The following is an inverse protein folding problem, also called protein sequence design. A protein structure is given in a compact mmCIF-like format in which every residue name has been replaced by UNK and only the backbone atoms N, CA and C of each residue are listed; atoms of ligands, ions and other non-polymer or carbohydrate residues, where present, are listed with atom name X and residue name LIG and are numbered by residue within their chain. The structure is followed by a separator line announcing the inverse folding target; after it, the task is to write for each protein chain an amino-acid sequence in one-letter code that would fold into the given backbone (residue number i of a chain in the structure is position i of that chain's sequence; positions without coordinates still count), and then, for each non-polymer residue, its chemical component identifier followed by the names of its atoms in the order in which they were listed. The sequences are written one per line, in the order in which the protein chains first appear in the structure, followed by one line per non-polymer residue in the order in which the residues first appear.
data_IF_861428501852
#
_entry.id   IF_861428501852
#
_cell.length_a   1.000
_cell.length_b   1.000
_cell.length_c   1.000
_cell.angle_alpha   90.00
_cell.angle_beta   90.00
_cell.angle_gamma   90.00
#
_symmetry.space_group_name_H-M   'P 1'
#
loop_
_entity.id
_entity.type
_entity.pdbx_description
1 polymer ?
#
# COMPACT_ATOMS: atom_id res chain seq x y z
N UNK A 1 23.65 28.74 -0.54
CA UNK A 1 22.71 29.68 -1.08
C UNK A 1 20.91 28.92 -0.72
N UNK A 2 20.49 29.33 0.33
CA UNK A 2 18.82 28.83 0.57
C UNK A 2 18.28 28.43 -0.62
N UNK A 3 17.61 27.83 -1.11
CA UNK A 3 16.95 26.91 -2.15
C UNK A 3 15.19 26.98 -1.81
N UNK A 4 14.49 27.51 -2.68
CA UNK A 4 12.96 28.07 -2.90
C UNK A 4 12.40 27.27 -3.56
N UNK A 5 11.58 25.98 -3.08
CA UNK A 5 10.40 25.63 -3.83
C UNK A 5 9.75 25.54 -3.89
N UNK A 6 8.25 25.10 -4.43
CA UNK A 6 6.98 24.97 -3.82
C UNK A 6 6.29 24.24 -3.01
N UNK A 7 7.23 22.68 -3.32
CA UNK A 7 7.04 21.56 -2.52
C UNK A 7 7.74 20.92 -1.88
N UNK A 8 7.69 20.53 -0.90
CA UNK A 8 9.04 19.62 -0.16
C UNK A 8 8.33 18.34 -0.07
N UNK A 9 8.70 17.42 -0.09
CA UNK A 9 7.79 16.32 -0.24
C UNK A 9 9.37 15.25 0.91
N UNK A 10 8.80 14.57 2.12
CA UNK A 10 9.32 14.10 3.19
C UNK A 10 9.36 12.46 2.99
N UNK A 11 10.11 11.76 2.23
CA UNK A 11 10.00 10.36 2.25
C UNK A 11 10.49 10.15 0.20
N UNK A 12 11.42 9.53 0.39
CA UNK A 12 11.37 8.92 -1.36
C UNK A 12 10.96 7.43 -1.67
N UNK A 13 10.08 7.17 -0.99
CA UNK A 13 9.13 5.96 -0.99
C UNK A 13 8.23 5.66 -1.78
N UNK A 14 7.31 4.85 -1.93
CA UNK A 14 6.51 4.90 -3.34
C UNK A 14 5.65 6.11 -3.93
N UNK A 15 4.73 6.09 -2.53
CA UNK A 15 4.44 7.20 -2.25
C UNK A 15 4.66 8.90 -2.96
N UNK A 16 5.79 9.16 -1.90
CA UNK A 16 6.51 10.25 -2.28
C UNK A 16 6.86 10.16 -3.45
N UNK A 17 7.37 9.53 -3.91
CA UNK A 17 8.21 9.69 -5.44
C UNK A 17 6.60 9.91 -6.25
N UNK A 18 5.78 8.73 -5.90
CA UNK A 18 4.63 9.10 -7.07
C UNK A 18 3.61 9.97 -6.82
N UNK A 19 3.67 10.99 -5.66
CA UNK A 19 3.36 12.72 -5.55
C UNK A 19 4.45 13.56 -6.27
N UNK A 20 5.62 13.25 -6.26
CA UNK A 20 6.88 13.87 -7.21
C UNK A 20 6.68 13.91 -9.12
N UNK A 21 6.15 12.48 -9.20
CA UNK A 21 5.56 11.84 -10.77
C UNK A 21 4.77 12.78 -10.84
N UNK A 22 3.96 13.16 -10.34
CA UNK A 22 2.51 13.79 -10.56
C UNK A 22 3.03 15.21 -10.76
N UNK A 23 3.74 15.77 -10.23
CA UNK A 23 4.01 17.24 -11.02
C UNK A 23 4.54 17.24 -12.11
N UNK A 24 4.89 16.11 -13.07
CA UNK A 24 5.63 16.33 -14.40
C UNK A 24 5.35 17.21 -15.59
N UNK A 25 4.07 17.57 -15.20
CA UNK A 25 3.85 18.09 -16.49
C UNK A 25 3.24 19.77 -16.08
N UNK A 26 3.95 20.36 -14.44
CA UNK A 26 3.75 21.30 -14.33
C UNK A 26 5.49 22.45 -13.95
N UNK A 27 4.81 23.34 -14.08
CA UNK A 27 6.02 24.37 -13.74
C UNK A 27 6.25 24.29 -11.79
N UNK A 28 5.66 23.89 -11.12
CA UNK A 28 6.36 24.05 -9.76
C UNK A 28 7.23 23.08 -9.56
N UNK A 29 8.27 24.45 -8.69
CA UNK A 29 9.11 23.17 -7.84
C UNK A 29 9.68 22.35 -7.30
N UNK A 30 9.72 21.07 -7.12
CA UNK A 30 9.74 20.09 -6.32
C UNK A 30 10.96 19.93 -5.82
N UNK A 31 11.19 19.55 -4.53
CA UNK A 31 12.35 19.12 -3.71
C UNK A 31 11.43 17.52 -3.13
N UNK A 32 12.48 16.55 -3.41
CA UNK A 32 12.33 15.20 -2.60
C UNK A 32 13.35 14.61 -1.49
N UNK A 33 13.15 14.57 -0.45
CA UNK A 33 14.36 14.42 0.99
C UNK A 33 14.03 12.93 0.95
N UNK A 34 15.15 12.05 1.25
CA UNK A 34 15.01 11.28 1.63
C UNK A 34 16.20 10.68 2.54
N UNK A 35 16.58 9.51 2.94
CA UNK A 35 17.59 9.53 4.14
C UNK A 35 18.60 8.37 3.78
N UNK A 36 18.03 7.46 2.54
CA UNK A 36 18.58 6.57 1.96
C UNK A 36 18.60 6.82 0.64
N UNK A 37 19.43 6.37 0.06
CA UNK A 37 19.83 5.93 -1.72
C UNK A 37 18.89 4.67 -1.91
N UNK A 38 17.91 4.32 -2.39
CA UNK A 38 18.06 2.87 -2.68
C UNK A 38 18.60 2.16 -3.49
N UNK A 39 18.78 0.94 -2.87
CA UNK A 39 20.00 -0.52 -3.58
C UNK A 39 19.34 -0.40 -5.42
N UNK A 40 20.02 0.17 -6.68
CA UNK A 40 19.28 -0.33 -7.82
C UNK A 40 19.53 -1.63 -7.81
N UNK A 41 20.14 -2.79 -7.76
CA UNK A 41 20.28 -3.80 -7.97
C UNK A 41 19.21 -4.61 -7.58
N UNK A 42 18.28 -4.91 -8.33
CA UNK A 42 17.21 -6.41 -8.01
C UNK A 42 17.53 -7.47 -7.74
N UNK A 43 17.88 -8.39 -6.64
CA UNK A 43 18.55 -9.56 -6.48
C UNK A 43 17.39 -10.60 -7.18
N UNK A 44 18.54 -12.12 -7.37
CA UNK A 44 17.64 -13.24 -8.04
C UNK A 44 16.31 -13.35 -7.53
N UNK A 45 16.38 -13.79 -6.04
CA UNK A 45 15.29 -14.08 -5.28
C UNK A 45 14.41 -12.62 -4.93
N UNK A 46 12.78 -12.72 -5.42
CA UNK A 46 11.92 -11.52 -4.93
C UNK A 46 11.90 -11.09 -3.25
N UNK A 47 11.77 -10.02 -3.76
CA UNK A 47 11.93 -9.03 -2.36
C UNK A 47 10.71 -10.11 -1.50
N UNK A 48 10.76 -9.95 0.17
CA UNK A 48 9.77 -10.34 0.64
C UNK A 48 8.46 -9.59 0.95
N UNK A 49 8.60 -8.08 0.57
CA UNK A 49 7.59 -7.23 0.94
C UNK A 49 7.21 -7.17 -0.99
N UNK A 50 6.41 -7.53 -1.00
CA UNK A 50 5.40 -7.53 -2.44
C UNK A 50 4.07 -6.43 -1.88
N UNK A 51 2.98 -6.25 -3.40
CA UNK A 51 1.80 -5.59 -3.18
C UNK A 51 1.59 -6.08 -4.37
N UNK A 52 -0.30 -6.36 -3.88
CA UNK A 52 -1.09 -6.48 -4.38
C UNK A 52 -1.68 -5.11 -5.48
N UNK A 53 -1.55 -4.56 -6.20
CA UNK A 53 -1.76 -3.69 -6.94
C UNK A 53 -2.98 -3.83 -7.69
N UNK A 54 -4.20 -2.83 -7.00
CA UNK A 54 -5.30 -2.92 -7.49
C UNK A 54 -5.07 -2.12 -9.37
N UNK A 55 -6.27 -2.23 -10.18
CA UNK A 55 -6.09 -1.43 -11.50
C UNK A 55 -6.38 -0.44 -11.21
N UNK A 56 -6.68 0.38 -10.34
CA UNK A 56 -6.65 2.19 -9.79
C UNK A 56 -5.27 2.53 -9.96
N UNK A 57 -4.67 1.61 -9.01
CA UNK A 57 -2.90 1.71 -8.66
C UNK A 57 -2.15 1.74 -9.89
N UNK A 58 -2.47 0.45 -11.13
CA UNK A 58 -1.79 0.59 -11.94
C UNK A 58 -2.31 1.43 -12.57
N UNK A 59 -3.42 2.01 -13.01
CA UNK A 59 -3.49 3.30 -13.90
C UNK A 59 -2.86 4.71 -13.44
N UNK A 60 -3.10 4.69 -12.51
CA UNK A 60 -1.99 5.65 -11.51
C UNK A 60 -0.55 5.37 -12.17
N UNK A 61 0.37 4.60 -12.13
CA UNK A 61 1.52 4.55 -12.50
C UNK A 61 1.66 4.18 -14.29
N UNK A 62 0.36 4.14 -15.08
CA UNK A 62 0.65 4.43 -16.18
C UNK A 62 0.73 5.60 -16.49
N UNK A 63 -0.26 6.31 -15.63
CA UNK A 63 -0.39 7.73 -16.53
C UNK A 63 0.41 8.44 -15.40
N UNK A 64 1.65 8.15 -15.00
CA UNK A 64 2.83 8.52 -14.34
C UNK A 64 4.00 8.46 -15.51
N UNK A 65 3.73 7.42 -16.38
CA UNK A 65 4.77 6.82 -17.07
C UNK A 65 5.78 5.85 -16.39
N UNK A 66 5.16 5.36 -15.25
CA UNK A 66 5.98 4.33 -14.67
C UNK A 66 6.04 3.19 -15.08
N UNK A 67 4.66 2.30 -15.57
CA UNK A 67 4.46 0.96 -15.30
C UNK A 67 5.56 0.68 -16.39
N UNK A 68 5.97 0.85 -17.82
CA UNK A 68 6.36 -0.13 -18.43
C UNK A 68 8.25 -0.49 -17.46
N UNK A 69 8.65 0.59 -17.06
CA UNK A 69 9.59 0.16 -16.01
C UNK A 69 9.30 -0.58 -15.05
N UNK A 70 7.92 -0.82 -14.09
CA UNK A 70 7.82 -1.90 -13.46
C UNK A 70 7.56 -3.54 -14.32
N UNK A 71 7.02 -3.39 -15.22
CA UNK A 71 6.79 -4.88 -16.78
C UNK A 71 8.41 -5.40 -16.79
N UNK A 72 9.29 -4.07 -17.21
CA UNK A 72 10.72 -4.57 -17.40
C UNK A 72 11.02 -5.13 -16.33
N UNK A 73 11.05 -4.90 -15.00
CA UNK A 73 11.55 -5.55 -13.91
C UNK A 73 11.31 -6.85 -13.53
N UNK A 74 10.34 -6.57 -12.76
CA UNK A 74 9.33 -8.13 -12.38
C UNK A 74 7.39 -7.56 -11.98
N UNK A 75 7.04 -7.80 -12.97
CA UNK A 75 5.43 -7.45 -12.54
C UNK A 75 4.19 -8.90 -12.74
N UNK A 76 3.57 -9.34 -11.73
CA UNK A 76 3.23 -10.53 -11.70
C UNK A 76 1.41 -10.64 -11.68
N UNK A 77 0.92 -10.53 -13.34
CA UNK A 77 -0.63 -10.33 -13.12
C UNK A 77 -1.34 -11.64 -12.52
N UNK A 78 -2.73 -11.69 -11.92
CA UNK A 78 -3.46 -12.77 -11.30
C UNK A 78 -4.91 -12.46 -11.93
N UNK A 79 -4.99 -13.72 -12.49
CA UNK A 79 -6.46 -13.54 -13.27
C UNK A 79 -7.50 -14.03 -12.64
N UNK A 80 -7.22 -14.61 -11.09
CA UNK A 80 -8.53 -15.24 -9.91
C UNK A 80 -7.92 -14.76 -8.89
N UNK A 81 -9.23 -14.86 -7.87
CA UNK A 81 -8.31 -15.27 -6.60
C UNK A 81 -9.60 -15.94 -5.52
N UNK A 82 -8.97 -16.68 -5.36
CA UNK A 82 -10.04 -18.23 -4.65
C UNK A 82 -9.74 -17.60 -2.85
N UNK A 83 -11.00 -17.51 -2.13
CA UNK A 83 -11.18 -16.92 -0.64
C UNK A 83 -11.74 -18.03 0.33
N UNK A 84 -11.33 -18.73 0.92
CA UNK A 84 -11.93 -19.60 1.64
C UNK A 84 -11.60 -20.20 3.18
N UNK A 85 -12.45 -20.31 3.80
CA UNK A 85 -12.45 -20.88 5.40
C UNK A 85 -11.94 -22.63 5.62
N UNK A 86 -11.16 -22.41 7.01
CA UNK A 86 -10.37 -23.40 7.15
C UNK A 86 -11.83 -24.24 7.98
N UNK A 87 -12.31 -25.62 8.04
CA UNK A 87 -12.85 -26.81 8.54
C UNK A 87 -14.41 -25.99 8.25
N UNK A 88 -14.58 -25.23 6.18
CA UNK A 88 -16.25 -25.13 6.31
C UNK A 88 -16.24 -24.89 4.83
N UNK A 89 -17.58 -25.28 4.38
CA UNK A 89 -17.93 -25.07 3.17
C UNK A 89 -18.25 -24.12 2.76
N UNK A 90 -17.59 -23.04 3.22
CA UNK A 90 -17.55 -21.31 2.64
C UNK A 90 -16.61 -20.92 1.95
N UNK A 91 -16.96 -20.86 0.94
CA UNK A 91 -15.82 -20.22 -0.51
C UNK A 91 -16.49 -19.30 -1.37
N UNK A 92 -15.37 -18.27 -1.90
CA UNK A 92 -15.96 -17.06 -2.66
C UNK A 92 -14.56 -17.18 -3.69
N UNK A 93 -14.92 -17.98 -5.24
CA UNK A 93 -13.74 -17.45 -6.37
C UNK A 93 -14.08 -15.93 -7.01
N UNK A 94 -13.63 -15.16 -7.79
CA UNK A 94 -13.28 -13.67 -8.44
C UNK A 94 -12.28 -14.42 -9.26
N UNK A 95 -13.27 -13.74 -10.84
CA UNK A 95 -12.48 -13.91 -12.21
C UNK A 95 -12.48 -12.98 -13.40
N UNK A 96 -11.15 -12.63 -13.32
CA UNK A 96 -11.36 -11.49 -14.57
C UNK A 96 -11.97 -11.55 -15.67
N UNK A 97 -12.10 -12.28 -16.52
CA UNK A 97 -12.96 -12.57 -17.64
C UNK A 97 -14.60 -12.30 -17.05
N UNK A 98 -15.30 -12.74 -15.93
CA UNK A 98 -16.61 -12.43 -15.54
C UNK A 98 -17.16 -10.91 -14.80
N UNK A 99 -15.75 -10.16 -15.00
CA UNK A 99 -15.82 -8.70 -14.61
C UNK A 99 -15.47 -8.35 -16.29
N UNK A 100 -15.55 -8.62 -17.38
CA UNK A 100 -14.57 -7.99 -18.54
C UNK A 100 -13.24 -7.42 -18.54
N UNK A 101 -12.39 -7.28 -17.34
CA UNK A 101 -11.07 -7.16 -17.00
C UNK A 101 -10.07 -8.06 -17.45
N UNK A 102 -9.17 -7.76 -18.10
CA UNK A 102 -7.35 -8.46 -18.61
C UNK A 102 -7.33 -9.22 -17.06
N UNK A 103 -6.69 -8.85 -16.38
CA UNK A 103 -6.78 -9.38 -15.07
C UNK A 103 -7.00 -8.44 -13.48
N UNK A 104 -7.10 -8.91 -12.66
CA UNK A 104 -7.55 -8.47 -11.47
C UNK A 104 -6.48 -7.54 -10.54
N UNK A 105 -5.21 -7.21 -11.41
CA UNK A 105 -4.18 -6.66 -10.90
C UNK A 105 -2.95 -7.26 -10.81
N UNK A 106 -1.82 -6.67 -10.36
CA UNK A 106 -0.72 -7.41 -10.26
C UNK A 106 0.11 -7.40 -8.45
N UNK A 107 0.62 -8.65 -8.87
CA UNK A 107 1.66 -8.60 -7.42
C UNK A 107 3.35 -8.29 -7.97
N UNK A 108 3.69 -7.38 -7.28
CA UNK A 108 4.38 -6.51 -7.68
C UNK A 108 5.96 -6.09 -6.32
N UNK A 109 6.38 -6.29 -6.02
CA UNK A 109 7.79 -6.06 -5.49
C UNK A 109 7.59 -4.73 -4.79
N UNK A 110 7.80 -4.11 -3.62
CA UNK A 110 7.91 -2.99 -3.19
C UNK A 110 8.95 -2.07 -3.90
N UNK A 111 10.15 -2.54 -3.69
CA UNK A 111 11.41 -1.74 -4.29
C UNK A 111 11.31 -1.92 -6.11
N UNK A 112 10.65 -3.18 -6.37
CA UNK A 112 10.39 -2.76 -8.02
C UNK A 112 9.41 -1.65 -8.52
N UNK A 113 8.54 -1.29 -7.59
CA UNK A 113 7.46 0.13 -7.89
C UNK A 113 8.86 1.20 -7.07
N UNK A 114 9.24 1.06 -6.44
CA UNK A 114 9.80 2.42 -5.77
C UNK A 114 11.26 2.74 -6.93
N UNK A 115 11.64 1.58 -7.50
CA UNK A 115 12.37 1.81 -8.19
C UNK A 115 12.18 2.37 -9.53
N UNK A 116 11.18 2.07 -10.03
CA UNK A 116 10.53 2.63 -11.26
C UNK A 116 10.24 3.84 -11.12
N UNK A 117 9.11 4.43 -10.16
CA UNK A 117 9.01 5.30 -9.59
C UNK A 117 10.42 6.79 -9.55
N UNK A 118 11.65 6.52 -9.29
CA UNK A 118 12.42 7.07 -8.85
C UNK A 118 13.69 7.19 -10.19
N UNK A 119 13.57 5.88 -11.08
CA UNK A 119 13.71 6.31 -12.77
C UNK A 119 12.75 7.28 -13.29
N UNK A 120 11.60 7.58 -13.16
CA UNK A 120 10.92 8.42 -13.54
C UNK A 120 10.96 9.44 -13.24
N UNK A 121 11.01 10.22 -11.67
CA UNK A 121 11.07 11.12 -11.27
C UNK A 121 12.45 11.92 -11.46
N UNK A 122 13.90 11.34 -11.44
CA UNK A 122 14.85 11.85 -11.86
C UNK A 122 15.50 12.02 -13.55
N UNK A 123 13.81 11.78 -14.25
CA UNK A 123 14.03 12.73 -15.83
C UNK A 123 13.67 13.62 -15.77
N UNK A 124 12.97 14.44 -14.73
CA UNK A 124 11.88 15.41 -14.06
C UNK A 124 12.97 16.30 -14.13
N UNK A 125 12.90 17.93 -14.92
CA UNK A 125 13.70 18.58 -14.57
C UNK A 125 13.16 19.83 -13.86
N UNK A 126 11.92 19.61 -12.76
CA UNK A 126 11.30 20.47 -11.75
C UNK A 126 11.63 19.96 -10.65
N UNK A 127 12.14 18.50 -10.67
CA UNK A 127 12.52 17.86 -9.05
C UNK A 127 13.82 17.60 -9.68
N UNK A 128 13.64 17.82 -7.62
CA UNK A 128 14.78 18.15 -7.40
C UNK A 128 15.69 16.94 -5.71
N UNK A 129 16.23 15.55 -6.19
CA UNK A 129 16.21 14.87 -5.73
C UNK A 129 17.69 15.00 -4.36
N UNK A 130 17.44 14.98 -3.07
CA UNK A 130 17.99 15.08 -2.08
C UNK A 130 18.37 13.91 -1.52
N UNK A 131 19.02 12.98 -1.93
CA UNK A 131 19.43 11.53 -1.10
C UNK A 131 20.85 10.78 -1.18
N UNK A 132 21.47 11.03 0.01
CA UNK A 132 20.85 10.99 0.92
C UNK A 132 20.45 12.04 2.25
N UNK A 133 19.32 12.43 2.54
CA UNK A 133 19.85 13.35 3.43
C UNK A 133 18.21 13.77 3.79
N UNK A 134 18.27 14.38 5.64
CA UNK A 134 16.63 13.84 6.44
C UNK A 134 16.96 15.77 6.86
N UNK A 135 15.08 16.07 7.27
CA UNK A 135 15.08 16.88 7.84
C UNK A 135 15.42 16.63 9.04
N UNK A 136 16.02 18.03 9.66
CA UNK A 136 16.33 18.08 10.66
C UNK A 136 15.34 18.99 11.47
N UNK A 137 15.03 19.96 11.07
CA UNK A 137 14.16 21.10 11.70
C UNK A 137 13.52 21.71 10.37
N UNK A 138 11.96 22.04 11.05
CA UNK A 138 10.90 22.49 10.28
C UNK A 138 10.28 23.77 10.90
N UNK A 139 10.27 24.79 10.52
CA UNK A 139 9.12 26.00 11.15
C UNK A 139 8.61 26.56 10.09
N UNK A 140 6.91 26.74 10.91
CA UNK A 140 5.92 27.17 10.07
C UNK A 140 5.89 28.37 9.62
N UNK A 141 5.58 29.25 8.78
CA UNK A 141 5.64 30.52 8.82
C UNK A 141 3.93 30.77 8.04
N UNK A 142 3.41 31.78 7.72
CA UNK A 142 2.18 32.37 7.14
C UNK A 142 2.17 31.83 5.55
N UNK A 143 3.48 32.12 5.31
CA UNK A 143 3.33 31.98 3.41
C UNK A 143 4.35 31.02 2.80
N UNK A 144 5.10 30.79 4.04
CA UNK A 144 6.23 29.19 3.70
C UNK A 144 6.84 28.73 4.57
N UNK A 145 7.34 27.38 4.21
CA UNK A 145 7.89 27.02 5.80
C UNK A 145 9.70 26.44 5.37
N UNK A 146 9.95 26.77 6.32
CA UNK A 146 11.42 26.55 6.56
C UNK A 146 12.05 25.38 6.94
N UNK A 147 12.87 24.52 6.19
CA UNK A 147 13.40 23.08 6.36
C UNK A 147 14.98 23.56 6.55
N UNK A 148 15.82 22.72 7.29
CA UNK A 148 16.61 22.26 7.85
C UNK A 148 16.97 20.73 7.70
N UNK A 149 18.10 20.78 6.54
CA UNK A 149 18.91 19.58 6.43
C UNK A 149 19.56 18.78 7.23
N UNK A 150 19.72 17.52 7.81
CA UNK A 150 20.91 17.02 8.57
C UNK A 150 22.20 17.01 8.03
N UNK A 151 22.54 17.14 6.72
CA UNK A 151 23.89 17.93 6.11
C UNK A 151 23.85 19.86 6.06
N UNK A 152 22.97 20.84 6.68
CA UNK A 152 22.99 21.72 6.83
C UNK A 152 22.49 22.48 5.59
N UNK A 153 22.26 22.12 4.88
CA UNK A 153 21.28 22.37 3.74
C UNK A 153 19.91 22.93 3.89
N UNK A 154 19.97 24.59 3.96
CA UNK A 154 18.32 24.64 3.58
C UNK A 154 17.76 25.23 2.60
N UNK A 155 16.20 25.14 2.90
CA UNK A 155 15.23 25.24 2.17
C UNK A 155 13.86 26.29 2.44
N UNK A 156 13.36 26.64 1.75
CA UNK A 156 11.74 26.99 2.03
C UNK A 156 10.70 26.60 0.91
N UNK A 157 9.92 26.08 1.48
CA UNK A 157 8.54 25.44 0.68
C UNK A 157 7.35 25.90 0.74
N UNK A 158 6.53 26.15 0.06
CA UNK A 158 5.04 26.96 0.24
C UNK A 158 4.39 25.48 0.87
N UNK A 159 4.33 24.81 0.62
CA UNK A 159 3.44 22.97 1.42
C UNK A 159 5.03 22.05 1.35
N UNK A 160 4.55 21.41 2.68
CA UNK A 160 5.80 20.75 3.16
C UNK A 160 4.83 19.07 3.22
N UNK A 161 4.86 17.81 2.71
CA UNK A 161 4.44 16.96 2.21
C UNK A 161 5.21 15.83 3.05
N UNK A 162 4.35 15.03 3.82
CA UNK A 162 4.90 13.87 4.41
C UNK A 162 4.70 12.58 3.98
N UNK A 163 5.38 11.91 3.35
CA UNK A 163 5.33 10.58 2.41
C UNK A 163 6.06 9.82 3.27
N UNK A 164 6.80 10.01 4.67
CA UNK A 164 7.55 9.35 5.28
C UNK A 164 7.14 8.03 6.47
N UNK A 165 6.11 7.54 5.76
CA UNK A 165 6.06 6.23 6.71
C UNK A 165 5.05 6.46 7.42
N UNK A 166 4.84 5.53 8.09
CA UNK A 166 4.12 4.99 9.54
C UNK A 166 4.82 5.85 10.86
N UNK A 167 5.79 5.87 10.86
CA UNK A 167 6.65 6.70 12.18
C UNK A 167 7.31 8.29 11.66
N UNK A 168 6.34 8.84 10.76
CA UNK A 168 6.11 9.62 10.13
C UNK A 168 6.97 10.90 11.30
N UNK A 169 8.36 11.87 10.77
CA UNK A 169 9.05 12.30 11.62
C UNK A 169 8.05 13.96 11.32
N UNK A 170 7.66 13.86 9.78
CA UNK A 170 6.83 15.48 10.04
C UNK A 170 5.58 15.64 10.48
N UNK A 171 5.07 14.00 10.85
CA UNK A 171 3.42 14.28 11.54
C UNK A 171 4.03 14.70 13.01
N UNK A 172 5.06 14.08 13.82
CA UNK A 172 5.74 13.87 15.19
C UNK A 172 5.72 15.31 14.98
N UNK A 173 6.72 16.22 13.85
CA UNK A 173 6.85 17.57 14.63
C UNK A 173 5.90 18.51 14.50
N UNK A 174 4.59 18.36 13.60
CA UNK A 174 3.48 18.90 14.06
C UNK A 174 2.66 18.72 14.80
N UNK A 175 3.25 18.22 15.77
CA UNK A 175 2.17 17.31 16.79
C UNK A 175 0.55 17.12 16.44
N UNK A 176 0.51 15.89 15.38
CA UNK A 176 -0.30 15.70 14.65
C UNK A 176 -0.83 14.56 15.72
N UNK A 177 -2.27 14.67 16.27
CA UNK A 177 -2.28 13.88 17.46
C UNK A 177 -3.00 12.38 16.35
N UNK A 178 -2.72 11.07 16.81
CA UNK A 178 -2.68 9.93 16.02
C UNK A 178 -3.50 8.77 16.79
N UNK A 179 -4.98 8.33 16.19
CA UNK A 179 -5.29 7.44 16.70
C UNK A 179 -4.76 5.84 16.59
N UNK A 180 -4.61 5.34 17.01
CA UNK A 180 -4.28 3.78 16.74
C UNK A 180 -4.61 3.00 17.95
N UNK A 181 -4.68 1.54 17.12
CA UNK A 181 -4.97 0.33 18.04
C UNK A 181 -4.01 -0.75 17.34
N UNK A 182 -3.90 -1.58 18.01
CA UNK A 182 -2.95 -2.69 17.61
C UNK A 182 -4.11 -3.85 17.57
N UNK A 183 -3.85 -4.61 16.33
CA UNK A 183 -4.71 -5.73 15.63
C UNK A 183 -4.99 -7.03 16.91
N UNK A 184 -3.35 -6.80 17.55
CA UNK A 184 -2.80 -7.84 18.22
C UNK A 184 -2.27 -9.40 17.25
N UNK A 185 -2.18 -8.94 15.72
CA UNK A 185 -1.17 -9.74 14.92
C UNK A 185 -0.16 -9.46 14.40
N UNK A 186 0.51 -10.23 13.80
CA UNK A 186 2.10 -9.69 13.46
C UNK A 186 1.63 -10.56 12.23
N UNK A 187 2.07 -9.94 10.57
CA UNK A 187 2.06 -10.60 9.47
C UNK A 187 3.82 -11.19 9.34
N UNK A 188 3.65 -12.28 9.14
CA UNK A 188 4.70 -13.24 8.94
C UNK A 188 4.83 -13.20 7.41
N UNK A 189 5.46 -12.58 6.73
CA UNK A 189 6.22 -12.97 5.20
C UNK A 189 7.17 -13.75 4.92
N UNK A 190 7.27 -14.20 3.87
CA UNK A 190 7.87 -15.15 2.66
C UNK A 190 7.95 -15.64 1.65
N UNK A 191 9.01 -15.82 0.81
CA UNK A 191 8.90 -16.15 -0.38
C UNK A 191 9.10 -17.94 -0.90
N UNK A 192 7.85 -18.81 -1.26
CA UNK A 192 7.95 -20.20 -1.16
C UNK A 192 7.73 -20.69 -2.49
N UNK A 193 8.14 -21.79 -2.57
CA UNK A 193 8.17 -22.80 -3.98
C UNK A 193 6.55 -23.80 -3.72
N UNK A 194 6.07 -23.72 -4.16
CA UNK A 194 4.63 -24.92 -4.08
C UNK A 194 4.68 -25.59 -5.36
N UNK A 195 4.31 -27.10 -4.82
CA UNK A 195 4.85 -28.41 -5.48
C UNK A 195 3.98 -28.41 -7.15
N UNK A 196 2.54 -27.39 -6.49
CA UNK A 196 1.59 -27.69 -8.00
C UNK A 196 2.07 -26.09 -8.04
N UNK A 197 1.40 -25.67 -9.41
CA UNK A 197 1.42 -24.58 -10.09
C UNK A 197 0.60 -23.64 -9.63
N UNK A 198 0.56 -21.96 -9.23
CA UNK A 198 -0.41 -20.81 -8.74
C UNK A 198 -1.60 -20.73 -9.57
N UNK A 199 -1.10 -21.31 -11.03
CA UNK A 199 -1.85 -20.66 -12.28
C UNK A 199 -2.48 -18.90 -12.13
N UNK A 200 -1.43 -18.16 -11.72
CA UNK A 200 -1.91 -16.70 -11.78
C UNK A 200 -3.43 -17.09 -10.69
N UNK A 201 -3.12 -17.47 -9.97
CA UNK A 201 -4.55 -17.26 -8.88
C UNK A 201 -3.99 -17.33 -7.18
N UNK A 202 -4.37 -15.75 -6.70
CA UNK A 202 -4.27 -15.22 -5.81
C UNK A 202 -4.88 -15.78 -4.87
N UNK A 203 -4.71 -16.67 -3.39
CA UNK A 203 -5.40 -17.72 -2.88
C UNK A 203 -5.23 -17.09 -1.07
N UNK A 204 -6.58 -16.93 -0.68
CA UNK A 204 -6.39 -16.98 1.08
C UNK A 204 -6.98 -17.98 1.89
N UNK A 205 -6.71 -18.17 3.02
CA UNK A 205 -7.37 -19.32 4.06
C UNK A 205 -7.76 -18.19 4.64
N UNK A 206 -8.66 -17.97 5.65
CA UNK A 206 -9.38 -17.75 6.59
C UNK A 206 -8.96 -19.10 7.86
N UNK A 207 -7.95 -18.83 8.65
CA UNK A 207 -8.09 -19.93 10.21
C UNK A 207 -8.36 -19.22 11.34
N UNK A 208 -8.66 -20.18 12.05
CA UNK A 208 -8.91 -19.25 13.15
C UNK A 208 -8.21 -18.43 14.18
N UNK A 209 -6.43 -18.50 13.89
CA UNK A 209 -5.06 -17.66 14.17
C UNK A 209 -5.30 -16.56 13.15
N UNK A 210 -5.94 -16.61 11.87
CA UNK A 210 -5.78 -15.71 10.76
C UNK A 210 -5.76 -15.61 9.67
N UNK A 211 -5.54 -14.78 8.72
CA UNK A 211 -5.71 -15.01 7.30
C UNK A 211 -4.52 -15.25 6.97
N UNK A 212 -4.37 -16.35 5.90
CA UNK A 212 -2.79 -16.99 4.94
C UNK A 212 -3.54 -16.79 3.87
N UNK A 213 -2.15 -16.11 2.65
CA UNK A 213 -2.48 -15.51 1.52
C UNK A 213 -1.25 -16.03 0.92
N UNK A 214 -1.34 -16.52 -0.26
CA UNK A 214 -0.61 -16.84 -1.10
C UNK A 214 -0.60 -16.00 -2.46
N UNK A 215 0.15 -15.36 -3.17
CA UNK A 215 0.45 -14.25 -3.93
C UNK A 215 1.20 -14.68 -5.00
N UNK A 216 0.48 -15.21 -6.10
CA UNK A 216 1.12 -15.79 -7.18
C UNK A 216 2.63 -14.61 -7.93
N UNK A 217 4.07 -15.42 -8.23
CA UNK A 217 4.93 -14.71 -8.14
C UNK A 217 4.87 -14.91 -9.73
N UNK A 218 6.04 -14.48 -10.34
CA UNK A 218 6.25 -14.46 -11.78
C UNK A 218 6.74 -16.03 -12.23
N UNK A 219 7.24 -16.77 -11.58
CA UNK A 219 7.66 -18.50 -11.58
C UNK A 219 6.19 -19.01 -11.32
N UNK A 220 5.68 -19.98 -12.28
CA UNK A 220 4.48 -20.32 -11.72
C UNK A 220 4.36 -21.21 -10.71
N UNK A 221 5.62 -21.42 -9.81
CA UNK A 221 5.69 -22.39 -8.34
C UNK A 221 6.40 -21.82 -7.73
N UNK A 222 6.05 -20.24 -7.70
CA UNK A 222 6.65 -19.30 -6.39
C UNK A 222 5.64 -18.43 -6.27
N UNK A 223 5.25 -18.68 -4.62
CA UNK A 223 4.07 -17.28 -4.19
C UNK A 223 5.02 -16.47 -3.10
N UNK A 224 5.03 -15.28 -2.78
CA UNK A 224 5.09 -14.48 -1.55
C UNK A 224 3.71 -14.79 -0.64
N UNK A 225 4.24 -15.04 0.35
CA UNK A 225 3.00 -15.18 1.53
C UNK A 225 2.78 -14.44 2.64
N UNK A 226 1.55 -13.94 3.10
CA UNK A 226 1.05 -13.23 3.76
C UNK A 226 0.26 -13.35 4.82
N UNK A 227 0.80 -14.29 6.26
CA UNK A 227 0.35 -14.77 6.91
C UNK A 227 0.33 -14.06 8.29
N UNK A 228 -1.28 -14.00 8.72
CA UNK A 228 -1.54 -12.94 10.12
C UNK A 228 -1.62 -14.36 11.31
N UNK A 229 -1.10 -13.96 11.95
CA UNK A 229 -1.25 -14.48 13.58
C UNK A 229 -0.70 -13.77 14.50
N UNK A 230 -0.90 -14.31 15.46
CA UNK A 230 -0.90 -13.83 16.94
C UNK A 230 0.74 -13.92 17.05
N UNK A 231 1.17 -12.68 17.68
CA UNK A 231 2.44 -12.37 17.57
C UNK A 231 3.51 -13.10 18.45
N UNK A 232 3.76 -14.00 19.54
CA UNK A 232 4.01 -15.18 20.46
C UNK A 232 4.14 -16.40 18.87
N UNK A 233 3.26 -16.79 18.02
CA UNK A 233 2.84 -17.85 17.12
C UNK A 233 3.92 -17.21 16.10
N UNK A 234 3.64 -16.35 15.36
CA UNK A 234 4.67 -15.17 14.38
C UNK A 234 5.84 -15.38 15.11
N UNK A 235 6.69 -15.54 16.36
CA UNK A 235 8.13 -15.50 16.71
C UNK A 235 8.34 -17.31 16.50
N UNK A 236 7.32 -17.68 16.94
CA UNK A 236 7.83 -19.49 17.06
C UNK A 236 7.78 -19.75 15.08
N UNK A 237 6.85 -19.60 14.56
CA UNK A 237 7.19 -19.92 12.97
C UNK A 237 8.96 -19.04 12.47
N UNK A 238 9.32 -18.00 13.19
CA UNK A 238 10.28 -17.52 12.54
C UNK A 238 11.70 -18.38 13.02
N UNK A 239 11.55 -18.74 14.05
CA UNK A 239 12.43 -20.04 14.95
C UNK A 239 12.50 -21.46 14.42
N UNK A 240 11.61 -21.57 13.53
CA UNK A 240 11.50 -22.91 13.12
C UNK A 240 12.56 -22.96 12.19
N UNK A 241 12.58 -24.41 12.31
CA UNK A 241 13.75 -24.70 11.23
C UNK A 241 12.97 -25.11 9.60
N UNK A 242 14.07 -25.08 8.33
CA UNK A 242 12.86 -25.16 7.17
C UNK A 242 11.95 -25.65 7.16
N UNK A 243 12.44 -26.84 7.62
CA UNK A 243 11.37 -28.17 7.75
C UNK A 243 10.11 -28.47 8.42
N UNK A 244 10.14 -27.91 9.79
CA UNK A 244 9.06 -27.44 10.69
C UNK A 244 8.20 -26.25 10.09
N UNK A 245 8.74 -25.51 9.30
CA UNK A 245 8.14 -24.19 8.71
C UNK A 245 7.76 -24.60 7.46
N UNK A 246 7.96 -25.62 6.50
CA UNK A 246 7.42 -25.76 5.59
C UNK A 246 5.86 -26.72 5.73
N UNK A 247 6.25 -27.71 6.95
CA UNK A 247 5.61 -28.75 6.99
C UNK A 247 4.00 -28.11 7.89
N UNK A 248 4.28 -26.74 8.62
CA UNK A 248 3.33 -26.29 9.29
C UNK A 248 2.81 -25.45 7.94
N UNK A 249 3.10 -24.63 7.30
CA UNK A 249 2.41 -23.61 6.07
C UNK A 249 2.26 -24.75 5.32
N UNK A 250 2.50 -25.99 4.70
CA UNK A 250 1.83 -26.55 4.00
C UNK A 250 0.49 -27.44 4.51
N UNK A 251 0.89 -27.74 5.77
CA UNK A 251 -1.15 -27.89 6.56
C UNK A 251 -2.09 -26.86 6.79
N UNK A 252 -1.03 -25.73 7.08
CA UNK A 252 -2.26 -24.69 7.22
C UNK A 252 -2.60 -24.17 6.29
N UNK A 253 -2.54 -24.45 5.34
CA UNK A 253 -3.04 -23.91 3.70
C UNK A 253 -4.06 -25.00 2.98
N UNK A 254 -3.97 -26.28 3.40
CA UNK A 254 -4.87 -27.29 3.35
C UNK A 254 -4.35 -28.03 2.09
N UNK A 255 -2.74 -28.49 2.44
CA UNK A 255 -2.15 -28.58 1.12
C UNK A 255 -2.52 -28.09 -0.65
N UNK A 256 -3.19 -27.21 -0.52
CA UNK A 256 -3.94 -26.11 -2.11
C UNK A 256 -2.90 -26.47 -3.32
N UNK A 257 -1.66 -26.20 -3.29
CA UNK A 257 -0.53 -26.25 -3.46
C UNK A 257 0.22 -26.93 -3.94
N UNK A 258 0.01 -27.97 -2.74
CA UNK A 258 1.07 -29.50 -2.77
C UNK A 258 2.18 -29.33 -1.52
N UNK A 259 2.92 -29.64 -1.48
CA UNK A 259 4.04 -29.07 -0.42
C UNK A 259 4.66 -27.80 -0.77
N UNK A 260 4.88 -27.12 0.28
CA UNK A 260 5.56 -25.38 0.00
C UNK A 260 6.72 -26.22 1.09
N UNK A 261 7.91 -25.14 0.07
CA UNK A 261 9.32 -24.80 0.66
C UNK A 261 9.74 -23.95 0.89
N UNK A 262 10.03 -23.21 1.68
CA UNK A 262 10.37 -21.49 2.14
C UNK A 262 11.81 -20.99 1.02
N UNK A 263 12.28 -19.82 0.50
CA UNK A 263 13.03 -19.76 0.12
C UNK A 263 13.14 -18.43 0.61
N UNK A 264 14.91 -18.47 0.83
CA UNK A 264 15.18 -17.25 1.68
C UNK A 264 14.44 -17.04 2.74
N UNK A 265 14.75 -15.85 3.30
CA UNK A 265 14.19 -14.83 4.84
C UNK A 265 12.88 -15.20 4.61
N UNK A 266 12.56 -15.07 6.36
CA UNK A 266 11.28 -14.98 6.73
C UNK A 266 11.32 -13.54 7.51
N UNK A 267 10.05 -12.78 7.48
CA UNK A 267 10.50 -11.59 8.55
C UNK A 267 8.76 -11.20 9.02
N UNK A 268 8.87 -10.88 9.91
CA UNK A 268 7.62 -10.84 10.76
C UNK A 268 7.43 -9.00 11.31
N UNK A 269 6.19 -8.75 10.80
CA UNK A 269 5.87 -7.54 11.27
C UNK A 269 4.22 -6.97 12.05
N UNK A 270 4.76 -5.84 12.56
CA UNK A 270 3.57 -6.32 13.82
C UNK A 270 2.61 -5.25 13.24
N UNK A 271 1.40 -5.35 12.87
CA UNK A 271 -0.40 -5.04 12.08
C UNK A 271 -0.85 -4.15 13.18
N UNK A 272 -0.41 -2.67 13.07
CA UNK A 272 -1.15 -1.68 13.76
C UNK A 272 -2.01 -0.89 13.22
N UNK A 273 -2.69 -0.45 13.24
CA UNK A 273 -4.10 0.58 12.99
C UNK A 273 -3.56 1.85 13.25
N UNK A 274 -2.87 3.00 12.34
CA UNK A 274 -2.48 4.06 12.50
C UNK A 274 -3.77 5.23 11.69
N UNK A 275 -4.15 6.16 12.19
CA UNK A 275 -4.92 7.27 11.82
C UNK A 275 -4.81 8.76 12.35
N UNK A 276 -4.13 9.43 11.21
CA UNK A 276 -4.07 10.79 11.42
C UNK A 276 -5.28 11.49 12.12
N UNK A 277 -5.19 12.43 13.25
CA UNK A 277 -6.38 13.58 13.44
C UNK A 277 -6.67 14.57 12.48
N UNK A 278 -5.41 14.90 11.60
CA UNK A 278 -5.52 15.93 10.81
C UNK A 278 -4.34 15.30 9.65
N UNK A 279 -5.25 15.19 8.47
CA UNK A 279 -4.30 15.29 7.22
C UNK A 279 -3.83 16.73 6.47
N UNK A 280 -4.24 17.28 6.84
CA UNK A 280 -3.82 18.86 6.85
C UNK A 280 -3.93 19.93 7.58
N UNK A 281 -2.67 20.44 8.06
CA UNK A 281 -2.35 21.48 8.71
C UNK A 281 -1.67 22.68 7.89
N UNK A 282 -1.41 23.90 8.52
CA UNK A 282 -1.33 25.14 8.16
C UNK A 282 0.13 24.78 7.32
N UNK A 283 0.37 24.91 6.07
CA UNK A 283 1.40 24.29 5.11
C UNK A 283 2.26 23.23 5.44
N UNK A 284 1.80 22.10 5.53
CA UNK A 284 1.69 20.56 5.77
C UNK A 284 0.61 19.85 5.21
N UNK A 285 0.89 18.75 4.36
CA UNK A 285 0.04 17.19 4.54
C UNK A 285 0.33 16.29 4.72
N UNK A 286 -0.26 15.70 4.94
CA UNK A 286 0.44 13.85 4.91
C UNK A 286 -0.71 13.00 4.01
N UNK A 287 0.73 12.14 3.74
CA UNK A 287 -0.16 10.94 2.35
C UNK A 287 0.24 9.86 3.02
N UNK A 288 -0.70 8.67 2.14
CA UNK A 288 0.09 7.30 2.91
C UNK A 288 0.13 6.81 4.29
N UNK A 289 0.98 5.94 4.21
CA UNK A 289 1.45 5.63 5.90
C UNK A 289 1.42 6.72 6.68
N UNK A 290 2.04 7.95 6.29
CA UNK A 290 2.38 8.86 7.34
C UNK A 290 1.06 9.70 7.47
N UNK A 291 -0.46 9.87 7.23
CA UNK A 291 -2.00 9.57 7.45
C UNK A 291 -2.52 8.58 7.90
N UNK A 292 -2.03 7.76 7.18
CA UNK A 292 -2.87 6.26 7.58
C UNK A 292 -2.16 4.60 7.48
N UNK A 293 -2.21 3.91 8.59
CA UNK A 293 -1.48 2.87 8.50
C UNK A 293 -2.96 1.95 8.64
N UNK A 294 -3.13 1.13 7.56
CA UNK A 294 -4.42 0.12 7.77
C UNK A 294 -3.99 -1.30 7.87
N UNK A 295 -4.77 -2.58 7.99
CA UNK A 295 -4.35 -3.69 7.99
C UNK A 295 -4.52 -4.41 6.62
N UNK A 296 -2.87 -4.78 6.35
CA UNK A 296 -2.74 -4.81 4.66
C UNK A 296 -3.71 -6.04 4.72
N UNK A 297 -4.62 -6.43 4.26
CA UNK A 297 -5.24 -7.60 3.74
C UNK A 297 -4.97 -7.62 2.24
N UNK A 298 -3.87 -8.62 2.41
CA UNK A 298 -3.46 -9.40 1.02
C UNK A 298 -2.56 -8.42 0.32
N UNK A 299 -1.77 -7.68 0.80
CA UNK A 299 -0.80 -6.47 0.32
C UNK A 299 -1.39 -5.12 -0.50
N UNK A 300 -2.51 -4.68 -0.01
CA UNK A 300 -2.98 -3.91 -0.67
C UNK A 300 -2.77 -2.49 0.07
N UNK A 301 -2.04 -2.42 0.82
CA UNK A 301 -1.34 -1.31 1.88
C UNK A 301 -0.83 0.40 0.61
N UNK A 302 -0.56 -0.26 -0.18
CA UNK A 302 0.04 0.86 -0.89
C UNK A 302 -0.71 1.61 -2.04
N UNK A 303 -1.73 0.62 -2.37
CA UNK A 303 -2.97 1.75 -3.01
C UNK A 303 -3.56 2.17 -2.60
N UNK A 304 -4.30 2.40 -1.09
CA UNK A 304 -4.27 3.61 -0.48
C UNK A 304 -3.99 4.69 -0.44
N UNK A 305 -1.90 4.51 -0.50
CA UNK A 305 -1.36 5.51 -0.53
C UNK A 305 -0.77 6.38 -1.59
N UNK A 306 -1.23 5.30 -3.19
CA UNK A 306 -1.32 6.36 -4.44
C UNK A 306 -2.22 6.69 -4.63
N UNK A 307 -3.49 6.32 -4.59
CA UNK A 307 -4.69 7.39 -4.70
C UNK A 307 -4.82 8.78 -3.32
N UNK A 308 -3.99 8.45 -2.31
CA UNK A 308 -3.45 9.89 -2.02
C UNK A 308 -2.76 10.87 -2.58
N UNK A 309 -1.68 10.13 -2.77
CA UNK A 309 -0.80 10.88 -3.68
C UNK A 309 -1.45 11.64 -5.30
N UNK A 310 -2.06 11.06 -5.54
CA UNK A 310 -3.01 11.55 -6.83
C UNK A 310 -4.52 12.62 -6.66
N UNK A 311 -4.72 12.39 -5.61
CA UNK A 311 -5.71 13.11 -4.90
C UNK A 311 -5.27 14.15 -4.43
N UNK A 312 -3.76 14.30 -3.86
CA UNK A 312 -3.30 15.90 -3.50
C UNK A 312 -2.63 16.73 -4.46
N UNK A 313 -1.93 15.89 -5.50
CA UNK A 313 -1.70 16.51 -6.73
C UNK A 313 -2.67 16.98 -7.58
N UNK A 314 -4.16 16.50 -7.91
CA UNK A 314 -5.10 16.85 -8.11
C UNK A 314 -5.53 18.22 -7.88
N UNK A 315 -5.26 18.01 -6.56
CA UNK A 315 -5.90 19.82 -5.88
C UNK A 315 -4.76 20.63 -5.76
N UNK A 316 -3.76 20.33 -5.53
CA UNK A 316 -2.39 21.06 -5.55
C UNK A 316 -2.42 21.72 -6.81
N UNK A 317 -2.74 21.18 -8.04
CA UNK A 317 -2.20 21.30 -9.54
C UNK A 317 -3.97 22.01 -9.99
N UNK A 318 -4.79 22.06 -9.29
CA UNK A 318 -5.99 22.96 -9.65
C UNK A 318 -5.97 24.11 -8.86
N UNK A 319 -5.16 24.51 -7.27
CA UNK A 319 -5.63 25.68 -6.56
C UNK A 319 -3.94 26.45 -7.59
N UNK A 320 -2.78 25.55 -7.75
CA UNK A 320 -1.81 26.31 -8.56
C UNK A 320 -2.13 27.06 -10.25
N UNK A 321 -2.87 26.38 -10.91
CA UNK A 321 -3.66 26.83 -11.80
C UNK A 321 -4.69 27.87 -11.85
N UNK A 322 -5.22 28.26 -10.50
CA UNK A 322 -5.61 29.30 -10.45
C UNK A 322 -5.19 30.10 -9.45
N UNK A 323 -3.72 30.36 -9.87
CA UNK A 323 -2.96 31.32 -8.34
C UNK A 323 -3.40 31.51 -7.38
N UNK A 324 -4.02 30.51 -6.74
CA UNK A 324 -4.33 30.18 -5.11
C UNK A 324 -2.97 29.40 -4.45
N UNK A 325 -3.06 29.74 -2.98
CA UNK A 325 -2.04 29.63 -2.07
C UNK A 325 -2.10 27.76 -2.12
N UNK A 326 -1.53 27.34 -2.75
CA UNK A 326 -1.37 25.56 -2.38
C UNK A 326 -0.86 24.62 -1.03
N UNK A 327 -0.77 25.93 0.14
CA UNK A 327 0.14 25.39 1.49
C UNK A 327 -1.28 25.81 2.66
N UNK A 328 -2.53 27.00 2.08
CA UNK A 328 -3.61 26.75 3.30
C UNK A 328 -4.07 25.42 3.88
N UNK A 329 -4.58 25.42 4.44
CA UNK A 329 -5.37 24.34 5.36
C UNK A 329 -6.79 24.70 4.69
N UNK A 330 -6.95 25.58 4.68
CA UNK A 330 -8.71 26.02 3.92
C UNK A 330 -8.57 25.60 2.46
N UNK A 331 -7.44 25.99 2.00
CA UNK A 331 -7.44 25.44 0.22
C UNK A 331 -7.50 23.96 0.41
N UNK A 332 -6.87 23.11 0.97
CA UNK A 332 -6.44 21.71 1.40
C UNK A 332 -7.93 21.06 2.18
N UNK A 333 -9.11 21.39 2.46
CA UNK A 333 -9.92 20.94 2.69
C UNK A 333 -10.91 20.25 2.33
N UNK A 334 -10.69 20.35 0.88
CA UNK A 334 -10.94 19.21 -0.49
C UNK A 334 -10.53 17.98 0.19
N UNK A 335 -9.37 18.08 0.08
CA UNK A 335 -8.35 17.11 0.23
C UNK A 335 -8.48 16.16 1.09
N UNK A 336 -8.30 16.83 2.28
CA UNK A 336 -8.12 16.05 3.46
C UNK A 336 -9.98 15.27 3.83
N UNK A 337 -10.79 15.81 3.65
CA UNK A 337 -12.18 15.56 3.36
C UNK A 337 -12.31 13.58 2.89
N UNK A 338 -12.13 14.31 1.77
CA UNK A 338 -12.38 13.23 0.62
C UNK A 338 -11.26 11.99 1.16
N UNK A 339 -10.15 12.36 1.80
CA UNK A 339 -8.79 11.16 1.77
C UNK A 339 -9.17 10.26 3.11
N UNK A 340 -9.99 11.33 4.39
CA UNK A 340 -10.22 10.49 5.15
C UNK A 340 -11.53 9.95 5.50
N UNK A 341 -12.30 10.71 4.66
CA UNK A 341 -13.53 9.92 4.13
C UNK A 341 -13.68 8.37 3.68
N UNK A 342 -12.72 7.97 2.61
CA UNK A 342 -11.86 6.62 1.98
C UNK A 342 -11.06 6.15 2.98
N UNK A 343 -10.43 6.44 3.51
CA UNK A 343 -9.61 5.76 5.08
C UNK A 343 -10.62 5.32 6.04
N UNK A 344 -11.66 6.17 6.51
CA UNK A 344 -12.33 5.92 7.29
C UNK A 344 -13.28 4.11 6.53
N UNK A 345 -13.64 4.43 5.51
CA UNK A 345 -14.65 3.22 5.09
C UNK A 345 -14.02 2.25 5.19
N UNK A 346 -12.12 1.84 4.64
CA UNK A 346 -11.75 0.84 4.86
C UNK A 346 -11.02 0.75 5.80
N UNK A 347 -11.18 1.32 6.97
CA UNK A 347 -11.04 0.80 8.13
C UNK A 347 -12.05 0.29 8.58
N UNK A 348 -13.30 0.64 8.29
CA UNK A 348 -14.70 0.17 8.73
C UNK A 348 -14.65 -1.39 8.45
N UNK A 349 -14.33 -1.20 6.64
CA UNK A 349 -14.86 -2.56 6.00
C UNK A 349 -13.87 -3.48 6.44
N UNK A 350 -12.57 -2.89 7.16
CA UNK A 350 -11.10 -4.42 7.51
C UNK A 350 -11.87 -4.23 8.61
N UNK A 351 -12.26 -3.80 10.23
CA UNK A 351 -12.54 -3.94 10.89
C UNK A 351 -13.61 -4.78 10.73
N UNK A 352 -15.06 -4.84 10.14
CA UNK A 352 -16.36 -5.57 9.84
C UNK A 352 -15.63 -6.90 9.59
N UNK A 353 -14.54 -6.99 8.35
CA UNK A 353 -14.08 -8.15 8.10
C UNK A 353 -13.47 -9.04 9.37
N UNK A 354 -12.83 -8.43 10.04
CA UNK A 354 -12.00 -9.06 11.31
C UNK A 354 -12.96 -9.45 12.14
N UNK A 355 -13.87 -8.62 12.32
CA UNK A 355 -14.64 -9.39 13.73
C UNK A 355 -16.03 -10.65 13.46
N UNK A 356 -16.14 -10.42 11.88
CA UNK A 356 -16.91 -11.22 10.89
C UNK A 356 -15.86 -12.54 11.29
N UNK A 357 -14.82 -12.33 10.68
CA UNK A 357 -13.89 -13.87 10.58
C UNK A 357 -12.83 -14.26 11.88
N UNK A 358 -13.38 -13.25 12.89
CA UNK A 358 -12.17 -13.60 14.31
C UNK A 358 -13.54 -14.58 15.44
N UNK A 359 -12.52 -15.40 15.62
CA UNK A 359 -13.36 -16.70 16.66
C UNK A 359 -14.11 -17.43 16.47
N UNK A 360 -14.17 -18.70 17.18
CA UNK A 360 -14.63 -20.27 16.89
C UNK A 360 -16.14 -20.11 17.18
N UNK A 361 -16.91 -19.06 17.28
CA UNK A 361 -18.59 -19.23 18.29
C UNK A 361 -18.96 -19.67 16.77
N UNK A 362 -19.67 -20.97 16.96
CA UNK A 362 -20.21 -21.58 15.68
C UNK A 362 -21.25 -21.01 14.68
N UNK A 363 -22.18 -19.60 15.64
CA UNK A 363 -23.50 -18.91 14.88
C UNK A 363 -22.39 -17.93 13.74
N UNK A 364 -21.51 -17.45 14.01
CA UNK A 364 -20.98 -16.52 13.65
C UNK A 364 -19.97 -17.38 12.43
N UNK A 365 -19.59 -18.91 12.22
CA UNK A 365 -19.24 -19.10 11.76
C UNK A 365 -20.38 -20.02 10.72
N UNK A 366 -21.69 -19.64 11.33
CA UNK A 366 -22.85 -20.10 10.35
C UNK A 366 -23.07 -18.64 9.16
N UNK A 367 -23.32 -17.62 10.16
CA UNK A 367 -23.30 -16.56 9.46
C UNK A 367 -22.17 -16.04 7.83
N UNK A 368 -21.47 -16.33 8.35
CA UNK A 368 -19.98 -16.08 7.51
C UNK A 368 -20.39 -17.47 6.74
N UNK A 369 -20.71 -18.74 6.51
CA UNK A 369 -20.76 -19.85 5.63
C UNK A 369 -21.99 -19.21 4.52
N UNK A 370 -22.88 -18.77 5.29
CA UNK A 370 -23.76 -18.66 4.53
C UNK A 370 -23.78 -16.86 4.07
N UNK A 371 -22.81 -15.65 3.89
CA UNK A 371 -22.79 -14.38 4.13
C UNK A 371 -21.97 -14.89 2.65
N UNK A 372 -20.95 -15.70 2.83
CA UNK A 372 -20.01 -15.92 1.44
C UNK A 372 -20.32 -16.61 0.23
N UNK A 373 -21.62 -17.57 0.67
CA UNK A 373 -22.26 -18.50 -0.22
C UNK A 373 -22.75 -17.74 -0.86
N UNK A 374 -24.15 -16.49 -0.40
CA UNK A 374 -25.13 -15.89 -0.57
C UNK A 374 -24.44 -14.56 -1.37
N UNK A 375 -23.23 -13.88 -1.16
CA UNK A 375 -22.52 -12.78 -1.78
C UNK A 375 -21.73 -13.61 -3.27
N UNK A 376 -21.55 -14.70 -2.88
CA UNK A 376 -20.91 -15.48 -4.18
C UNK A 376 -21.97 -15.94 -5.26
N UNK A 377 -23.84 -16.13 -5.10
CA UNK A 377 -24.69 -15.91 -5.68
C UNK A 377 -25.39 -14.93 -6.25
N UNK A 378 -25.54 -14.20 -5.35
CA UNK A 378 -26.47 -12.93 -5.56
C UNK A 378 -25.94 -12.22 -6.84
N UNK A 379 -26.52 -11.95 -8.09
CA UNK A 379 -26.14 -11.52 -9.27
C UNK A 379 -26.02 -10.14 -8.95
N UNK A 380 -24.82 -9.25 -9.35
CA UNK A 380 -24.46 -7.89 -9.30
C UNK A 380 -23.82 -7.43 -7.82
N UNK A 381 -24.29 -8.46 -6.60
CA UNK A 381 -23.47 -8.03 -5.39
C UNK A 381 -21.55 -7.90 -5.19
N UNK A 382 -21.82 -9.83 -5.78
CA UNK A 382 -20.16 -10.20 -6.07
C UNK A 382 -19.29 -8.96 -6.73
N UNK A 383 -20.15 -8.48 -8.02
CA UNK A 383 -19.11 -7.52 -9.45
C UNK A 383 -19.49 -6.42 -8.50
N UNK A 384 -19.94 -5.65 -7.52
CA UNK A 384 -19.96 -4.34 -6.78
C UNK A 384 -19.11 -4.49 -6.09
N UNK A 385 -18.79 -5.44 -4.69
CA UNK A 385 -17.74 -5.61 -4.18
C UNK A 385 -15.98 -5.61 -4.87
N UNK A 386 -16.02 -6.43 -5.89
CA UNK A 386 -15.24 -6.56 -6.18
C UNK A 386 -14.51 -5.26 -7.34
N UNK A 387 -15.10 -4.74 -7.92
CA UNK A 387 -15.14 -3.16 -8.53
C UNK A 387 -15.15 -2.48 -7.15
N UNK A 388 -15.14 -2.63 -6.21
CA UNK A 388 -14.91 -1.07 -5.13
C UNK A 388 -13.27 -1.70 -5.06
N UNK A 389 -12.97 -3.01 -4.64
CA UNK A 389 -11.52 -3.77 -4.36
C UNK A 389 -10.76 -3.31 -5.57
N UNK A 390 -11.04 -3.41 -6.53
CA UNK A 390 -9.79 -3.06 -7.41
C UNK A 390 -10.15 -2.07 -8.05
N UNK A 391 -10.49 -1.00 -6.74
CA UNK A 391 -10.47 0.23 -7.47
C UNK A 391 -11.68 0.61 -8.88
N UNK A 392 -12.02 0.45 -9.69
CA UNK A 392 -13.05 0.46 -10.51
C UNK A 392 -14.00 1.30 -10.41
N UNK A 393 -14.85 1.60 -8.92
CA UNK A 393 -15.94 2.41 -8.77
C UNK A 393 -15.64 3.14 -7.30
N UNK A 394 -16.01 4.16 -7.48
CA UNK A 394 -15.40 5.27 -5.87
C UNK A 394 -15.62 6.70 -6.61
N UNK A 395 -15.41 7.47 -5.56
CA UNK A 395 -14.45 8.75 -5.84
C UNK A 395 -13.06 8.42 -6.10
N UNK A 396 -12.72 8.59 -7.86
CA UNK A 396 -11.68 8.25 -8.15
C UNK A 396 -10.88 9.47 -8.70
N UNK A 397 -9.15 10.18 -8.08
CA UNK A 397 -8.80 11.21 -8.71
C UNK A 397 -8.33 10.62 -10.10
N UNK A 398 -8.34 12.25 -10.88
CA UNK A 398 -8.04 11.92 -12.18
C UNK A 398 -7.65 11.07 -12.71
N UNK A 399 -5.55 10.92 -12.05
CA UNK A 399 -4.77 10.16 -13.08
C UNK A 399 -4.97 8.40 -12.09
N UNK A 400 -6.31 8.05 -11.58
CA UNK A 400 -6.87 7.11 -11.32
C UNK A 400 -7.90 6.63 -12.75
N UNK A 401 -8.04 7.14 -13.07
CA UNK A 401 -9.39 7.05 -14.36
C UNK A 401 -8.41 6.69 -15.84
N UNK A 402 -9.25 5.47 -16.23
CA UNK A 402 -8.96 5.36 -17.52
C UNK A 402 -9.93 6.15 -18.50
#
# INVERSE_FOLDING_TARGET
MMQSVDIAIIGGGMVGLALAAAFKDSDLRVAVIEGAVPNDTLNELPDVRVSALSRSSETILRNLGVWQGIEQRRASPYYAMEVWEQDSFANIAFDAQSMAQPDLGHIVENRVIQLALLEQVQKLDNVTLFMPARCATLAVGEQESWLTLDNGQAMTAKLVVGADGANSWLRNQMDIPLTHWDYGHSALVANVKTADPHNSVARQIFTPQGPLAFLPMSDPHMCSIVWSTEPNRAEQLLAMNEQEFNKSLTSEFDVRLGLCEVVGERAAFPLKMRYARDFVVERVALVGDAAHTIHPLAGQGVNLGLLDAASLAQEVLALWKQGQDIGTKRNLRGYERWRKAEAAKMIAAMQGFRDLFSGENPAKKLVRGIGLSLAGQLPGAKDEIMKRALGLKGNLPELARQ
#
